data_IF_676184015835
#
_entry.id   IF_676184015835
#
_cell.length_a   1.000
_cell.length_b   1.000
_cell.length_c   1.000
_cell.angle_alpha   90.00
_cell.angle_beta   90.00
_cell.angle_gamma   90.00
#
_symmetry.space_group_name_H-M   'P 1'
#
loop_
_entity.id
_entity.type
_entity.pdbx_description
1 polymer ?
#
# COMPACT_ATOMS: atom_id res chain seq x y z
N UNK A 1 -55.90 15.43 99.73
CA UNK A 1 -55.19 15.87 98.72
C UNK A 1 -54.41 13.89 99.03
N UNK A 2 -54.08 13.92 97.47
CA UNK A 2 -53.48 12.48 97.10
C UNK A 2 -54.11 11.05 97.93
N UNK A 3 -54.31 10.14 97.26
CA UNK A 3 -53.63 9.76 95.34
C UNK A 3 -54.41 8.47 95.36
N UNK A 4 -55.25 8.31 94.10
CA UNK A 4 -55.52 6.43 93.54
C UNK A 4 -54.29 6.66 92.90
N UNK A 5 -54.16 5.09 92.72
CA UNK A 5 -53.20 4.57 91.37
C UNK A 5 -53.45 2.96 91.73
N UNK A 6 -54.27 1.94 90.82
CA UNK A 6 -54.84 1.83 89.52
C UNK A 6 -53.71 0.65 89.59
N UNK A 7 -54.42 -0.57 89.47
CA UNK A 7 -53.98 -1.69 88.38
C UNK A 7 -52.62 -2.21 87.32
N UNK A 8 -52.71 -3.16 87.62
CA UNK A 8 -52.28 -4.37 86.76
C UNK A 8 -51.68 -4.46 85.36
N UNK A 9 -50.04 -5.07 85.73
CA UNK A 9 -49.22 -5.62 84.54
C UNK A 9 -49.36 -5.28 83.00
N UNK A 10 -49.07 -5.46 82.34
CA UNK A 10 -49.28 -5.34 80.91
C UNK A 10 -48.29 -6.69 80.51
N UNK A 11 -49.07 -7.34 79.31
CA UNK A 11 -48.26 -8.42 78.64
C UNK A 11 -47.53 -8.62 77.99
N UNK A 12 -46.60 -9.36 77.94
CA UNK A 12 -45.43 -9.62 77.12
C UNK A 12 -45.95 -9.91 75.60
N UNK A 13 -45.98 -8.93 74.44
CA UNK A 13 -46.39 -9.69 72.87
C UNK A 13 -45.18 -9.90 72.35
N UNK A 14 -44.15 -11.28 72.52
CA UNK A 14 -43.51 -11.60 71.54
C UNK A 14 -43.63 -11.13 70.10
N UNK A 15 -42.70 -10.35 69.69
CA UNK A 15 -42.98 -9.90 68.09
C UNK A 15 -41.88 -11.14 67.34
N UNK A 16 -42.72 -11.98 66.63
CA UNK A 16 -41.96 -12.94 66.15
C UNK A 16 -41.70 -12.60 64.84
N UNK A 17 -40.83 -11.60 64.34
CA UNK A 17 -40.27 -10.72 63.15
C UNK A 17 -39.35 -11.72 62.71
N UNK A 18 -40.06 -12.48 61.71
CA UNK A 18 -39.47 -13.50 60.50
C UNK A 18 -38.89 -12.65 59.58
N UNK A 19 -37.55 -12.14 59.71
CA UNK A 19 -36.30 -11.69 59.22
C UNK A 19 -36.54 -12.95 58.18
N UNK A 20 -37.50 -12.55 55.99
CA UNK A 20 -36.35 -13.05 55.06
C UNK A 20 -35.37 -12.01 55.39
N UNK A 21 -34.59 -12.47 55.53
CA UNK A 21 -33.60 -11.86 54.94
C UNK A 21 -32.74 -12.50 53.91
N UNK A 22 -33.50 -11.70 52.66
CA UNK A 22 -33.18 -12.22 51.49
C UNK A 22 -31.50 -11.87 50.86
N UNK A 23 -30.94 -12.87 50.83
CA UNK A 23 -29.30 -12.78 50.44
C UNK A 23 -29.01 -11.73 48.97
N UNK A 24 -28.59 -10.88 49.51
CA UNK A 24 -28.59 -10.11 48.35
C UNK A 24 -27.47 -10.60 47.73
N UNK A 25 -27.38 -11.07 46.64
CA UNK A 25 -26.21 -11.59 45.35
C UNK A 25 -25.44 -10.62 45.27
N UNK A 26 -24.31 -10.11 45.90
CA UNK A 26 -23.53 -9.52 45.28
C UNK A 26 -22.63 -9.75 44.63
N UNK A 27 -22.90 -8.71 43.25
CA UNK A 27 -22.06 -9.08 41.84
C UNK A 27 -20.75 -8.62 42.24
N UNK A 28 -20.06 -9.69 41.98
CA UNK A 28 -18.40 -9.43 42.13
C UNK A 28 -17.76 -9.06 40.49
N UNK A 29 -17.37 -8.34 40.37
CA UNK A 29 -16.64 -7.94 39.05
C UNK A 29 -15.25 -8.10 39.07
N UNK A 30 -14.41 -8.09 38.43
CA UNK A 30 -13.33 -8.14 37.90
C UNK A 30 -12.88 -7.42 36.82
N UNK A 31 -12.09 -6.60 36.90
CA UNK A 31 -11.04 -5.90 35.37
C UNK A 31 -9.82 -6.54 34.51
N UNK A 32 -9.61 -6.72 33.82
CA UNK A 32 -8.85 -6.56 33.06
C UNK A 32 -8.24 -5.65 32.23
N UNK A 33 -6.93 -5.38 31.92
CA UNK A 33 -6.41 -4.22 31.08
C UNK A 33 -6.02 -4.95 29.57
N UNK A 34 -6.79 -4.61 28.85
CA UNK A 34 -6.50 -5.21 27.47
C UNK A 34 -5.69 -3.77 26.35
N UNK A 35 -4.53 -4.33 25.86
CA UNK A 35 -3.67 -3.28 25.57
C UNK A 35 -3.45 -4.08 23.77
N UNK A 36 -3.34 -3.13 22.87
CA UNK A 36 -3.39 -3.55 21.22
C UNK A 36 -1.60 -2.46 21.17
N UNK A 37 -1.14 -2.66 20.82
CA UNK A 37 0.27 -2.13 19.99
C UNK A 37 0.29 -2.29 18.59
N UNK A 38 0.14 -1.56 17.92
CA UNK A 38 0.23 -1.13 16.27
C UNK A 38 1.99 -0.71 15.82
N UNK A 39 2.59 -1.24 14.97
CA UNK A 39 3.66 -1.29 13.84
C UNK A 39 3.34 -0.75 12.62
N UNK A 40 4.28 -0.01 12.00
CA UNK A 40 4.19 0.16 10.65
C UNK A 40 4.73 -1.34 10.18
N UNK A 41 4.01 -1.64 8.64
CA UNK A 41 3.93 -2.82 8.25
C UNK A 41 3.98 -2.32 6.76
N UNK A 42 5.45 -2.58 6.06
CA UNK A 42 4.67 -2.20 4.77
C UNK A 42 5.49 -3.09 3.52
N UNK A 43 5.36 -3.56 2.37
CA UNK A 43 5.02 -4.86 1.74
C UNK A 43 4.92 -4.20 0.43
N UNK A 44 6.35 -4.21 -0.69
CA UNK A 44 5.64 -4.43 -2.52
C UNK A 44 6.31 -5.94 -2.82
N UNK A 45 5.06 -6.02 -3.31
CA UNK A 45 5.56 -7.56 -4.58
C UNK A 45 5.20 -7.56 -5.94
N UNK A 46 6.38 -7.65 -6.76
CA UNK A 46 5.95 -7.64 -7.82
C UNK A 46 5.76 -8.91 -8.72
N UNK A 47 4.85 -9.38 -9.35
CA UNK A 47 4.05 -9.89 -10.09
C UNK A 47 4.61 -10.04 -11.76
N UNK A 48 4.82 -9.09 -12.16
CA UNK A 48 5.79 -9.17 -13.38
C UNK A 48 7.54 -8.56 -13.18
N UNK A 49 8.20 -9.34 -13.81
CA UNK A 49 9.79 -9.08 -13.98
C UNK A 49 10.39 -8.70 -15.38
N UNK A 50 9.38 -8.14 -16.43
CA UNK A 50 9.91 -7.45 -17.67
C UNK A 50 9.19 -7.03 -18.53
N UNK A 51 9.53 -5.95 -19.31
CA UNK A 51 8.95 -5.33 -20.02
C UNK A 51 10.00 -5.18 -21.57
N UNK A 52 9.54 -5.64 -22.63
CA UNK A 52 10.35 -5.94 -23.91
C UNK A 52 9.65 -4.83 -24.61
N UNK A 53 10.39 -3.81 -25.59
CA UNK A 53 9.88 -3.44 -26.71
C UNK A 53 10.58 -3.99 -27.83
N UNK A 54 10.17 -3.76 -29.14
CA UNK A 54 10.39 -4.73 -30.23
C UNK A 54 10.45 -3.73 -31.32
N UNK A 55 11.27 -3.08 -31.82
CA UNK A 55 11.07 -1.91 -32.99
C UNK A 55 11.64 -2.62 -33.87
N UNK A 56 10.68 -3.41 -35.07
CA UNK A 56 10.87 -4.01 -36.14
C UNK A 56 10.38 -3.90 -37.25
N UNK A 57 9.12 -2.63 -37.32
CA UNK A 57 8.71 -1.99 -38.62
C UNK A 57 9.22 -0.65 -38.44
N UNK A 58 9.15 0.26 -39.70
CA UNK A 58 9.63 1.42 -39.83
C UNK A 58 8.78 2.26 -38.80
N UNK A 59 7.48 1.72 -38.82
CA UNK A 59 6.37 2.57 -38.25
C UNK A 59 6.69 2.51 -36.86
N UNK A 60 7.01 1.60 -35.92
CA UNK A 60 7.26 1.66 -34.65
C UNK A 60 8.76 2.75 -34.33
N UNK A 61 9.21 3.05 -35.16
CA UNK A 61 10.11 4.18 -35.13
C UNK A 61 9.58 5.23 -35.04
N UNK A 62 8.50 5.35 -35.82
CA UNK A 62 7.80 6.77 -36.42
C UNK A 62 7.30 6.93 -34.95
N UNK A 63 5.90 5.88 -34.76
CA UNK A 63 4.90 6.49 -33.97
C UNK A 63 5.35 5.73 -32.47
N UNK A 64 6.20 5.36 -32.57
CA UNK A 64 6.64 4.73 -30.82
C UNK A 64 6.02 3.13 -30.55
N UNK A 65 6.17 3.10 -29.36
CA UNK A 65 5.28 1.61 -28.71
C UNK A 65 4.61 1.82 -27.82
N UNK A 66 3.51 1.40 -27.28
CA UNK A 66 3.02 1.57 -25.90
C UNK A 66 2.72 -0.31 -26.14
N UNK A 67 3.13 -1.11 -24.58
CA UNK A 67 3.17 -2.06 -24.32
C UNK A 67 1.73 -2.96 -23.87
N UNK A 68 1.21 -3.62 -23.71
CA UNK A 68 0.59 -4.09 -23.43
C UNK A 68 0.23 -4.07 -22.14
N UNK A 69 -1.34 -3.76 -21.28
CA UNK A 69 -1.08 -3.25 -19.59
C UNK A 69 -0.78 -4.80 -19.43
N UNK A 70 -0.10 -4.39 -18.47
CA UNK A 70 0.66 -5.39 -17.25
C UNK A 70 -0.73 -5.41 -15.85
N UNK A 71 -1.59 -6.15 -16.22
CA UNK A 71 -2.64 -6.22 -15.07
C UNK A 71 -2.28 -6.88 -13.82
N UNK A 72 -2.60 -6.51 -12.53
CA UNK A 72 -2.00 -6.33 -11.42
C UNK A 72 -0.36 -7.01 -11.28
N UNK A 73 0.33 -5.77 -11.83
CA UNK A 73 2.26 -6.05 -12.11
C UNK A 73 2.88 -5.75 -10.89
N UNK A 74 1.97 -5.12 -10.19
CA UNK A 74 2.62 -5.41 -8.68
C UNK A 74 1.62 -5.46 -7.14
N UNK A 75 1.66 -5.66 -6.21
CA UNK A 75 0.78 -5.63 -5.12
C UNK A 75 1.53 -4.97 -4.02
N UNK A 76 0.56 -4.26 -3.35
CA UNK A 76 0.86 -2.99 -2.14
C UNK A 76 0.12 -3.36 -1.00
N UNK A 77 0.87 -3.43 0.24
CA UNK A 77 0.32 -3.45 1.45
C UNK A 77 1.01 -2.42 2.21
N UNK A 78 0.76 -1.62 3.31
CA UNK A 78 0.92 -0.35 3.63
C UNK A 78 0.02 -0.04 4.88
N UNK A 79 0.50 -0.10 5.85
CA UNK A 79 -0.51 0.30 7.47
C UNK A 79 -0.59 1.87 7.64
N UNK A 80 0.09 2.39 6.73
CA UNK A 80 0.47 4.20 6.35
C UNK A 80 0.17 4.12 5.46
N UNK A 81 -0.88 5.60 5.30
CA UNK A 81 -0.37 5.85 3.91
C UNK A 81 1.23 6.13 3.12
N UNK A 82 1.41 5.50 1.52
CA UNK A 82 2.78 5.62 0.99
C UNK A 82 2.46 5.98 -0.48
N UNK A 83 3.91 6.24 -0.88
CA UNK A 83 3.79 6.47 -2.14
C UNK A 83 5.01 5.49 -2.98
N UNK A 84 4.88 5.70 -4.18
CA UNK A 84 5.52 4.92 -4.71
C UNK A 84 6.33 5.28 -5.86
N UNK A 85 7.78 4.73 -6.15
CA UNK A 85 9.13 5.32 -6.93
C UNK A 85 9.03 4.53 -7.56
N UNK A 86 9.69 4.44 -9.24
CA UNK A 86 10.57 3.94 -9.98
C UNK A 86 12.20 4.21 -9.76
N UNK A 87 13.09 3.59 -9.41
CA UNK A 87 14.48 4.11 -9.56
C UNK A 87 15.21 3.36 -10.63
N UNK A 88 15.89 3.98 -11.45
CA UNK A 88 16.70 3.91 -12.43
C UNK A 88 18.12 3.03 -12.11
N UNK A 89 18.22 1.77 -12.06
CA UNK A 89 19.68 1.46 -11.71
C UNK A 89 20.89 1.69 -12.72
N UNK A 90 20.58 2.02 -13.76
CA UNK A 90 22.04 2.42 -14.40
C UNK A 90 21.30 3.85 -15.33
N UNK A 91 22.20 4.53 -15.71
CA UNK A 91 21.88 5.72 -16.78
C UNK A 91 21.29 5.14 -18.35
N UNK A 92 21.51 4.47 -18.60
CA UNK A 92 21.15 3.38 -20.15
C UNK A 92 20.71 2.23 -19.65
N UNK A 93 20.39 1.39 -20.85
CA UNK A 93 19.78 0.52 -21.09
C UNK A 93 21.59 0.39 -22.42
N UNK A 94 21.70 -1.24 -21.77
CA UNK A 94 23.55 -1.39 -22.58
C UNK A 94 23.11 -2.36 -23.58
N UNK A 95 23.33 -2.25 -24.60
CA UNK A 95 23.90 -3.71 -25.79
C UNK A 95 24.52 -4.71 -24.63
N UNK A 96 24.32 -5.76 -25.57
CA UNK A 96 25.31 -7.21 -25.34
C UNK A 96 26.43 -7.60 -26.15
N UNK A 97 27.38 -8.03 -25.55
CA UNK A 97 28.21 -8.34 -25.80
C UNK A 97 29.19 -7.48 -26.43
N UNK A 98 29.98 -7.54 -27.78
CA UNK A 98 30.37 -5.51 -28.25
C UNK A 98 30.12 -5.01 -28.40
N UNK A 99 28.40 -4.41 -28.44
CA UNK A 99 27.77 -3.77 -28.97
C UNK A 99 28.19 -2.50 -27.78
N UNK A 100 28.65 -1.26 -28.07
CA UNK A 100 29.06 -0.45 -26.86
C UNK A 100 28.09 1.15 -27.08
N UNK A 101 27.02 0.53 -27.88
CA UNK A 101 25.73 1.33 -27.95
C UNK A 101 24.45 1.51 -26.19
N UNK A 102 24.04 2.64 -26.59
CA UNK A 102 23.03 3.02 -25.21
C UNK A 102 22.21 3.94 -25.67
N UNK A 103 20.90 3.31 -24.89
CA UNK A 103 19.67 3.75 -24.98
C UNK A 103 19.50 4.52 -23.69
N UNK A 104 19.25 5.44 -23.60
CA UNK A 104 18.77 5.90 -22.27
C UNK A 104 17.48 6.13 -21.88
N UNK A 105 17.89 6.08 -20.58
CA UNK A 105 16.15 5.53 -19.64
C UNK A 105 14.93 6.25 -19.91
N UNK A 106 15.18 7.75 -20.11
CA UNK A 106 14.08 8.52 -20.17
C UNK A 106 13.58 8.47 -21.63
N UNK A 107 14.48 7.62 -22.32
CA UNK A 107 13.08 6.93 -23.57
C UNK A 107 12.00 6.59 -23.35
N UNK A 108 11.96 5.97 -21.92
CA UNK A 108 10.98 4.87 -21.55
C UNK A 108 9.86 6.06 -20.38
N UNK A 109 9.16 5.71 -21.01
CA UNK A 109 8.06 5.97 -19.97
C UNK A 109 6.90 4.82 -19.41
N UNK A 110 6.73 5.03 -17.82
CA UNK A 110 5.68 4.15 -17.43
C UNK A 110 4.79 4.79 -16.87
N UNK A 111 3.70 4.17 -16.99
CA UNK A 111 1.84 4.69 -16.46
C UNK A 111 1.87 3.47 -15.31
N UNK A 112 1.21 4.37 -14.00
CA UNK A 112 0.84 3.13 -13.28
C UNK A 112 -0.42 3.49 -12.47
N UNK A 113 -1.47 2.50 -12.52
CA UNK A 113 -2.76 2.88 -11.59
C UNK A 113 -3.09 1.92 -10.67
N UNK A 114 -3.68 1.73 -9.85
CA UNK A 114 -4.71 1.29 -9.01
C UNK A 114 -5.56 -0.33 -10.27
N UNK A 115 -5.56 -1.01 -9.91
CA UNK A 115 -5.94 -2.53 -10.90
C UNK A 115 -7.30 -1.67 -11.10
N UNK A 116 -8.19 -2.02 -12.58
CA UNK A 116 -8.95 -1.48 -13.50
C UNK A 116 -9.39 0.16 -13.28
N UNK A 117 -8.58 1.14 -12.49
CA UNK A 117 -8.16 2.49 -13.18
C UNK A 117 -7.98 2.83 -14.50
N UNK A 118 -7.84 3.95 -14.70
CA UNK A 118 -7.87 4.47 -16.01
C UNK A 118 -6.15 5.05 -16.10
N UNK A 119 -5.19 5.13 -17.16
CA UNK A 119 -4.00 5.61 -17.41
C UNK A 119 -4.56 7.09 -17.38
N UNK A 120 -4.07 8.13 -16.91
CA UNK A 120 -4.42 9.35 -16.82
C UNK A 120 -2.46 10.40 -17.40
N UNK A 121 -1.56 9.67 -17.06
CA UNK A 121 -0.49 10.36 -17.63
C UNK A 121 0.94 9.07 -17.45
N UNK A 122 1.65 9.00 -18.56
CA UNK A 122 2.87 8.61 -18.30
C UNK A 122 3.86 9.37 -17.66
N UNK A 123 4.87 8.84 -17.14
CA UNK A 123 5.95 9.28 -15.93
C UNK A 123 7.15 9.02 -16.92
N UNK A 124 8.14 9.70 -17.36
CA UNK A 124 9.17 9.58 -18.03
C UNK A 124 10.14 9.12 -16.67
N UNK A 125 11.19 7.73 -17.03
CA UNK A 125 11.99 7.44 -16.41
C UNK A 125 13.28 8.85 -16.34
N UNK A 126 14.20 8.78 -14.68
CA UNK A 126 15.02 9.86 -14.65
C UNK A 126 16.42 8.94 -15.61
N UNK A 127 16.63 9.71 -16.44
CA UNK A 127 18.28 9.40 -17.35
C UNK A 127 19.03 8.78 -16.22
N UNK A 128 19.51 9.71 -14.97
CA UNK A 128 20.30 9.50 -14.57
C UNK A 128 20.18 8.50 -12.95
N UNK A 129 21.19 7.28 -13.28
CA UNK A 129 21.41 6.58 -12.42
C UNK A 129 20.80 7.01 -10.85
N UNK A 130 20.04 6.08 -10.01
CA UNK A 130 19.85 6.10 -8.41
C UNK A 130 18.58 7.83 -8.79
N UNK A 131 18.48 8.15 -9.53
CA UNK A 131 17.25 8.84 -9.98
C UNK A 131 15.68 8.06 -9.84
N UNK A 132 15.13 9.26 -8.90
CA UNK A 132 13.40 8.45 -8.78
C UNK A 132 12.47 9.25 -9.83
N UNK A 133 11.58 8.22 -10.40
CA UNK A 133 10.66 9.09 -10.81
C UNK A 133 9.12 8.64 -9.62
N UNK A 134 8.66 9.68 -9.68
CA UNK A 134 7.30 9.53 -8.62
C UNK A 134 6.21 8.52 -9.74
N UNK A 135 5.40 7.36 -9.41
CA UNK A 135 4.66 6.69 -10.27
C UNK A 135 3.00 6.69 -9.46
N UNK A 136 3.20 6.95 -8.41
CA UNK A 136 1.95 6.59 -7.45
C UNK A 136 2.12 8.09 -6.16
N UNK A 137 1.64 9.26 -5.77
CA UNK A 137 2.14 10.01 -5.46
C UNK A 137 1.32 9.41 -3.42
N UNK A 138 0.91 10.19 -2.82
CA UNK A 138 0.49 10.06 -1.31
C UNK A 138 -0.86 9.56 -1.54
N UNK A 139 -0.71 7.69 -1.37
CA UNK A 139 -2.07 6.86 -1.11
C UNK A 139 -2.13 6.56 0.21
N UNK A 140 -3.67 6.29 0.89
CA UNK A 140 -4.06 5.77 1.80
C UNK A 140 -3.60 4.39 2.05
N UNK A 141 -3.11 3.86 3.37
CA UNK A 141 -3.39 2.37 3.96
C UNK A 141 -3.77 1.57 3.43
N UNK A 142 -3.51 0.28 2.62
CA UNK A 142 -3.73 -0.45 2.14
C UNK A 142 -3.14 -1.95 3.04
N UNK A 143 -3.77 -3.10 2.78
CA UNK A 143 -3.87 -4.05 3.07
C UNK A 143 -3.38 -5.43 1.63
N UNK A 144 -3.55 -4.72 1.06
CA UNK A 144 -4.00 -5.76 -0.83
C UNK A 144 -4.17 -4.97 -1.98
N UNK A 145 -3.45 -3.55 -1.86
CA UNK A 145 -3.90 -3.30 -3.30
C UNK A 145 -2.89 -3.40 -4.48
N UNK A 146 -3.41 -3.57 -5.68
CA UNK A 146 -2.88 -4.44 -6.84
C UNK A 146 -3.16 -2.87 -7.86
N UNK A 147 -1.38 -2.75 -8.63
CA UNK A 147 -1.72 -2.15 -9.45
C UNK A 147 -0.88 -2.91 -11.04
N UNK A 148 -1.72 -2.10 -11.97
CA UNK A 148 -1.31 -2.32 -13.11
C UNK A 148 0.13 -0.99 -13.55
N UNK A 149 0.26 -1.59 -14.68
CA UNK A 149 1.68 -1.14 -14.96
C UNK A 149 1.56 -0.99 -16.52
N UNK A 150 1.79 0.20 -17.53
CA UNK A 150 1.59 0.22 -18.60
C UNK A 150 2.77 1.09 -19.25
N UNK A 151 3.61 0.37 -19.94
CA UNK A 151 5.36 0.90 -20.23
C UNK A 151 5.26 1.43 -22.11
N UNK A 152 5.83 2.86 -22.10
CA UNK A 152 5.88 3.36 -23.73
C UNK A 152 7.19 3.74 -23.84
N UNK A 153 7.37 3.73 -25.08
CA UNK A 153 8.72 4.60 -25.81
C UNK A 153 7.70 5.73 -26.71
N UNK A 154 7.38 6.71 -26.36
CA UNK A 154 6.90 7.86 -26.98
C UNK A 154 7.38 7.71 -28.62
N UNK A 155 6.31 8.49 -29.15
CA UNK A 155 7.11 8.41 -31.03
C UNK A 155 8.54 10.08 -30.67
N UNK A 156 8.12 10.80 -30.01
CA UNK A 156 8.78 11.92 -29.72
C UNK A 156 10.52 10.94 -28.59
N UNK A 157 10.45 9.70 -28.85
CA UNK A 157 11.85 9.12 -27.90
C UNK A 157 12.28 7.93 -28.91
N UNK A 158 11.38 7.73 -29.52
CA UNK A 158 11.50 6.74 -30.29
C UNK A 158 12.67 6.98 -31.23
N UNK A 159 12.75 8.52 -31.81
CA UNK A 159 13.55 8.54 -32.82
C UNK A 159 15.02 8.11 -32.53
N UNK A 160 15.32 8.42 -31.39
CA UNK A 160 16.79 7.99 -30.38
C UNK A 160 17.30 6.94 -30.61
N UNK A 161 16.41 5.92 -30.81
CA UNK A 161 17.14 4.37 -31.58
C UNK A 161 17.28 4.66 -32.99
N UNK A 162 17.13 5.34 -33.60
CA UNK A 162 17.68 5.48 -34.95
C UNK A 162 19.23 5.14 -34.98
N UNK A 163 19.91 4.45 -36.04
CA UNK A 163 21.17 4.08 -35.63
C UNK A 163 21.63 3.17 -34.96
N UNK A 164 21.27 3.05 -34.35
CA UNK A 164 21.74 1.97 -33.57
C UNK A 164 21.55 0.74 -34.01
N UNK A 165 22.62 -0.53 -33.17
CA UNK A 165 23.06 -1.45 -33.88
C UNK A 165 21.59 -2.00 -33.14
N UNK A 166 21.35 -3.45 -33.95
CA UNK A 166 20.78 -4.54 -34.02
C UNK A 166 20.88 -5.40 -32.76
N UNK A 167 20.06 -5.14 -31.56
CA UNK A 167 20.47 -5.90 -30.31
C UNK A 167 19.44 -5.72 -29.40
N UNK A 168 20.04 -6.31 -28.40
CA UNK A 168 19.10 -6.44 -26.99
C UNK A 168 19.01 -5.33 -26.07
N UNK A 169 19.26 -4.19 -25.53
CA UNK A 169 19.50 -3.38 -25.19
C UNK A 169 18.90 -3.66 -23.46
N UNK A 170 19.61 -4.02 -22.49
CA UNK A 170 18.92 -4.47 -21.00
C UNK A 170 19.36 -3.30 -19.92
N UNK A 171 18.66 -3.41 -18.99
CA UNK A 171 18.56 -2.85 -18.18
C UNK A 171 17.95 -3.35 -16.91
N UNK A 172 17.91 -2.34 -15.56
CA UNK A 172 16.93 -2.59 -14.66
C UNK A 172 16.37 -1.36 -13.83
N UNK A 173 14.77 -2.05 -13.22
CA UNK A 173 14.09 -0.72 -12.71
C UNK A 173 14.11 -1.42 -11.32
N UNK A 174 13.91 -0.21 -10.81
CA UNK A 174 13.72 -0.67 -9.36
C UNK A 174 12.60 -0.64 -8.73
N UNK A 175 11.17 -0.48 -8.06
CA UNK A 175 9.82 -0.40 -7.57
C UNK A 175 10.47 -0.76 -6.06
N UNK A 176 10.09 1.24 -5.40
CA UNK A 176 10.19 1.61 -3.95
C UNK A 176 9.08 1.74 -3.50
N UNK A 177 8.19 1.38 -2.27
CA UNK A 177 7.47 1.87 -1.56
C UNK A 177 7.74 2.41 -0.22
N UNK A 178 7.45 3.36 0.15
CA UNK A 178 7.98 3.95 1.37
C UNK A 178 6.14 4.62 2.13
N UNK A 179 6.49 3.91 3.18
CA UNK A 179 5.36 4.37 4.32
C UNK A 179 5.76 6.12 4.87
N UNK A 180 4.49 6.51 4.59
CA UNK A 180 5.00 8.53 5.55
C UNK A 180 4.28 8.56 6.92
#
# INVERSE_FOLDING_TARGET
MKKFLLLAAPIISVLFSSNNAKAQATASTGSVNMSVQLQAAVAITLNTNSASFVFDTPSKYADGITLPTQTGAFTVSSSRPYTIVATTAANDLAGTGSNVDKIPFNAIEVAVVPTGGSFSTATALPATAGSTANLVGTTTATLSQAYDIQYSIPAAKAHTLLGKNLDTYTSTLLYTITAL
#
